data_IF_737184650879
#
_entry.id   IF_737184650879
#
_cell.length_a   1.000
_cell.length_b   1.000
_cell.length_c   1.000
_cell.angle_alpha   90.00
_cell.angle_beta   90.00
_cell.angle_gamma   90.00
#
_symmetry.space_group_name_H-M   'P 1'
#
loop_
_entity.id
_entity.type
_entity.pdbx_description
1 polymer ?
#
# COMPACT_ATOMS: atom_id res chain seq x y z
N UNK A 1 -6.04 1.06 51.26
CA UNK A 1 -4.62 1.40 50.47
C UNK A 1 -5.00 1.75 49.44
N UNK A 2 -4.37 3.06 49.01
CA UNK A 2 -4.35 3.42 47.72
C UNK A 2 -2.98 3.11 46.57
N UNK A 3 -3.00 2.43 45.65
CA UNK A 3 -1.91 2.50 45.13
C UNK A 3 -1.90 3.54 43.94
N UNK A 4 -0.72 4.41 44.14
CA UNK A 4 -0.42 5.65 43.57
C UNK A 4 0.37 4.86 42.16
N UNK A 5 -0.54 5.00 40.71
CA UNK A 5 0.16 5.30 39.04
C UNK A 5 1.09 5.96 39.20
N UNK A 6 2.80 5.43 38.85
CA UNK A 6 3.87 6.20 39.04
C UNK A 6 3.56 6.93 37.28
N UNK A 7 4.24 7.90 36.93
CA UNK A 7 4.09 8.72 35.75
C UNK A 7 4.71 7.92 34.45
N UNK A 8 4.34 8.05 33.42
CA UNK A 8 4.80 7.28 32.09
C UNK A 8 5.77 8.21 31.78
N UNK A 9 6.82 7.44 31.49
CA UNK A 9 8.37 7.95 30.72
C UNK A 9 7.78 8.41 29.41
N UNK A 10 7.53 9.53 28.79
CA UNK A 10 7.72 9.74 27.09
C UNK A 10 9.18 9.50 26.82
N UNK A 11 9.60 8.54 25.49
CA UNK A 11 10.67 8.67 25.00
C UNK A 11 10.57 9.79 23.76
N UNK A 12 11.13 11.05 23.99
CA UNK A 12 11.61 11.91 22.69
C UNK A 12 12.68 11.26 21.99
N UNK A 13 12.18 10.89 20.67
CA UNK A 13 13.39 11.03 19.68
C UNK A 13 13.16 11.90 18.89
N UNK A 14 14.70 11.94 18.68
CA UNK A 14 15.18 13.17 17.69
C UNK A 14 14.59 13.30 16.27
N UNK A 15 14.55 14.32 16.05
CA UNK A 15 14.09 14.93 14.60
C UNK A 15 15.52 14.78 13.58
N UNK A 16 15.54 13.53 12.90
CA UNK A 16 16.33 13.62 11.77
C UNK A 16 16.60 14.99 10.98
N UNK A 17 17.73 15.73 10.50
CA UNK A 17 17.58 16.70 10.03
C UNK A 17 18.27 16.05 8.40
N UNK A 18 17.14 16.59 7.50
CA UNK A 18 16.97 16.16 6.16
C UNK A 18 18.71 16.44 5.41
N UNK A 19 19.50 15.34 4.72
CA UNK A 19 20.03 16.02 3.98
C UNK A 19 19.56 16.05 2.36
N UNK A 20 19.48 17.15 2.02
CA UNK A 20 20.00 18.09 0.69
C UNK A 20 20.38 17.15 -0.27
N UNK A 21 19.70 16.64 -0.95
CA UNK A 21 20.88 15.66 -2.29
C UNK A 21 20.55 16.92 -3.63
N UNK A 22 21.75 17.08 -4.35
CA UNK A 22 21.46 18.08 -4.95
C UNK A 22 21.07 17.16 -6.52
N UNK A 23 20.53 18.43 -7.22
CA UNK A 23 19.78 17.58 -8.30
C UNK A 23 20.91 17.25 -9.52
N UNK A 24 21.53 16.78 -10.03
CA UNK A 24 21.73 16.76 -11.47
C UNK A 24 20.87 16.54 -12.16
N UNK A 25 20.89 17.58 -13.27
CA UNK A 25 20.08 17.63 -14.45
C UNK A 25 20.49 16.42 -15.58
N UNK A 26 19.87 15.96 -16.32
CA UNK A 26 20.22 15.34 -17.68
C UNK A 26 19.39 16.04 -18.50
N UNK A 27 19.82 16.27 -19.58
CA UNK A 27 19.11 16.83 -20.67
C UNK A 27 18.23 16.30 -21.96
N UNK A 28 17.04 16.35 -22.16
CA UNK A 28 15.94 15.71 -23.49
C UNK A 28 17.14 15.92 -24.73
N UNK A 29 17.07 14.57 -25.02
CA UNK A 29 17.55 14.56 -26.62
C UNK A 29 16.30 14.07 -27.63
N UNK A 30 15.91 14.45 -28.51
CA UNK A 30 14.22 14.58 -28.51
C UNK A 30 14.82 13.62 -30.27
N UNK A 31 13.73 12.34 -30.17
CA UNK A 31 13.97 12.06 -31.93
C UNK A 31 12.51 12.16 -32.29
N UNK A 32 12.41 12.85 -33.28
CA UNK A 32 10.86 13.31 -33.91
C UNK A 32 11.36 12.01 -34.94
N UNK A 33 10.19 11.17 -34.97
CA UNK A 33 9.92 10.49 -36.50
C UNK A 33 8.14 10.52 -36.81
N UNK A 34 8.31 11.27 -37.49
CA UNK A 34 7.22 11.48 -38.67
C UNK A 34 7.16 10.12 -39.61
N UNK A 35 6.67 9.51 -39.56
CA UNK A 35 5.78 8.52 -40.50
C UNK A 35 5.26 6.85 -40.35
N UNK A 36 3.61 6.70 -40.75
CA UNK A 36 3.04 7.24 -41.98
C UNK A 36 1.48 6.99 -41.27
N UNK A 37 0.02 7.50 -41.68
CA UNK A 37 -0.71 6.93 -41.82
C UNK A 37 -0.77 5.25 -42.80
N UNK A 38 -1.96 4.45 -41.60
CA UNK A 38 -2.37 3.25 -42.56
C UNK A 38 -3.47 3.41 -41.88
N UNK A 39 -4.57 3.86 -42.29
CA UNK A 39 -5.80 3.83 -41.87
C UNK A 39 -6.37 3.05 -42.84
N UNK A 40 -6.78 1.49 -42.28
CA UNK A 40 -7.25 0.61 -43.02
C UNK A 40 -8.60 0.28 -42.86
N UNK A 41 -9.36 0.57 -43.52
CA UNK A 41 -10.89 0.68 -43.51
C UNK A 41 -11.56 -0.30 -43.30
N UNK A 42 -11.46 -1.57 -42.50
CA UNK A 42 -12.35 -2.04 -42.07
C UNK A 42 -14.18 -2.24 -41.89
N UNK A 43 -14.36 -1.60 -43.00
CA UNK A 43 -16.16 -1.84 -43.08
C UNK A 43 -16.16 -3.50 -43.23
N UNK A 44 -17.23 -3.74 -42.35
CA UNK A 44 -18.38 -4.79 -42.47
C UNK A 44 -17.79 -5.86 -42.79
N UNK A 45 -17.58 -6.61 -41.63
CA UNK A 45 -18.33 -8.10 -41.38
C UNK A 45 -19.83 -8.08 -40.45
N UNK A 46 -20.40 -8.87 -41.27
CA UNK A 46 -22.29 -8.99 -40.49
C UNK A 46 -22.21 -10.19 -39.41
N UNK A 47 -20.96 -10.78 -39.22
CA UNK A 47 -20.52 -11.36 -37.77
C UNK A 47 -20.56 -10.54 -36.36
N UNK A 48 -20.09 -9.39 -36.88
CA UNK A 48 -20.43 -8.16 -35.63
C UNK A 48 -21.50 -7.32 -35.56
N UNK A 49 -22.38 -7.61 -35.09
CA UNK A 49 -23.22 -6.60 -34.85
C UNK A 49 -22.65 -5.12 -34.70
N UNK A 50 -23.51 -4.03 -34.47
CA UNK A 50 -23.01 -2.90 -34.41
C UNK A 50 -22.17 -2.42 -32.76
N UNK A 51 -21.14 -2.42 -32.58
CA UNK A 51 -20.54 -2.87 -31.33
C UNK A 51 -21.24 -1.70 -30.36
N UNK A 52 -22.14 -2.53 -29.25
CA UNK A 52 -22.86 -1.89 -28.19
C UNK A 52 -21.72 -1.58 -27.37
N UNK A 53 -20.85 -0.54 -27.77
CA UNK A 53 -19.98 0.71 -26.81
C UNK A 53 -21.27 1.49 -26.47
N UNK A 54 -20.86 1.54 -25.27
CA UNK A 54 -21.49 1.97 -24.10
C UNK A 54 -22.26 3.60 -24.47
N UNK A 55 -21.73 3.97 -25.34
CA UNK A 55 -22.14 5.27 -26.16
C UNK A 55 -23.40 5.37 -26.75
N UNK A 56 -23.78 3.91 -27.38
CA UNK A 56 -24.80 3.49 -28.07
C UNK A 56 -26.01 3.68 -27.38
N UNK A 57 -25.72 3.10 -26.01
CA UNK A 57 -26.61 2.87 -24.80
C UNK A 57 -27.76 4.05 -24.42
N UNK A 58 -27.00 5.33 -24.51
CA UNK A 58 -27.67 6.71 -23.93
C UNK A 58 -28.33 7.20 -25.24
N UNK A 59 -27.75 6.99 -26.52
CA UNK A 59 -28.40 7.72 -27.55
C UNK A 59 -29.65 7.20 -27.69
N UNK A 60 -30.66 6.23 -27.44
CA UNK A 60 -31.56 5.90 -27.40
C UNK A 60 -32.96 6.88 -26.21
N UNK A 61 -32.66 7.42 -25.49
CA UNK A 61 -33.88 8.05 -24.66
C UNK A 61 -34.56 9.31 -25.17
N UNK A 62 -34.92 9.14 -26.50
CA UNK A 62 -35.53 10.51 -27.25
C UNK A 62 -36.41 10.07 -28.32
N UNK A 63 -37.60 9.53 -27.22
CA UNK A 63 -38.97 9.89 -27.59
C UNK A 63 -40.59 9.42 -26.13
N UNK A 64 -40.77 10.70 -25.65
CA UNK A 64 -42.19 10.62 -25.31
C UNK A 64 -42.62 9.57 -24.51
N UNK A 65 -42.86 9.38 -23.04
CA UNK A 65 -44.15 8.84 -22.38
C UNK A 65 -43.73 8.48 -20.98
N UNK A 66 -44.41 9.06 -19.95
CA UNK A 66 -45.05 8.81 -18.60
C UNK A 66 -43.90 8.77 -17.73
N UNK A 67 -43.82 9.98 -16.86
CA UNK A 67 -42.81 10.27 -15.47
C UNK A 67 -43.22 8.84 -14.74
N UNK A 68 -42.43 7.51 -14.63
CA UNK A 68 -42.12 6.51 -13.73
C UNK A 68 -40.85 8.08 -12.86
N UNK A 69 -41.39 7.52 -11.52
CA UNK A 69 -40.07 8.05 -10.83
C UNK A 69 -39.59 7.15 -10.29
N UNK A 70 -38.25 6.46 -11.46
CA UNK A 70 -37.30 5.61 -11.23
C UNK A 70 -36.86 6.32 -10.18
N UNK A 71 -36.18 6.01 -9.38
CA UNK A 71 -34.29 6.66 -8.17
C UNK A 71 -33.85 6.37 -9.26
N UNK A 72 -32.80 7.49 -9.44
CA UNK A 72 -31.60 7.65 -10.28
C UNK A 72 -30.85 6.87 -9.40
N UNK A 73 -30.44 5.38 -9.77
CA UNK A 73 -29.09 5.08 -9.28
C UNK A 73 -27.90 5.88 -9.72
N UNK A 74 -27.66 6.45 -9.25
CA UNK A 74 -26.16 7.87 -9.34
C UNK A 74 -25.35 6.47 -9.56
N UNK A 75 -24.72 5.76 -11.19
CA UNK A 75 -24.01 5.09 -11.50
C UNK A 75 -22.62 5.78 -10.88
N UNK A 76 -22.34 4.82 -9.65
CA UNK A 76 -21.02 5.02 -8.89
C UNK A 76 -19.76 4.64 -10.51
N UNK A 77 -19.36 6.11 -10.26
CA UNK A 77 -18.15 6.22 -11.42
C UNK A 77 -16.88 4.92 -10.66
N UNK A 78 -16.82 4.12 -11.98
CA UNK A 78 -15.60 3.10 -11.98
C UNK A 78 -14.29 4.30 -11.24
N UNK A 79 -14.23 3.84 -9.82
CA UNK A 79 -12.97 4.46 -9.08
C UNK A 79 -12.01 3.30 -9.95
N UNK A 80 -10.82 4.20 -10.50
CA UNK A 80 -9.57 3.64 -10.40
C UNK A 80 -9.58 2.44 -9.98
N UNK A 81 -8.83 1.02 -10.30
CA UNK A 81 -8.78 0.06 -9.59
C UNK A 81 -7.70 0.39 -8.85
N UNK A 82 -8.25 -0.89 -7.68
CA UNK A 82 -7.54 0.21 -6.14
C UNK A 82 -6.81 -1.45 -6.03
N UNK A 83 -5.33 -1.01 -5.88
CA UNK A 83 -3.92 -2.27 -5.76
C UNK A 83 -4.32 -2.37 -4.11
N UNK A 84 -4.27 -3.75 -4.18
CA UNK A 84 -4.03 -4.49 -2.91
C UNK A 84 -2.40 -4.71 -2.92
N UNK A 85 -1.31 -4.97 -2.32
CA UNK A 85 -0.35 -5.39 -1.88
C UNK A 85 -0.66 -5.90 -0.64
N UNK A 86 0.08 -7.28 -0.84
CA UNK A 86 -0.20 -8.75 -0.52
C UNK A 86 0.96 -8.75 0.20
N UNK A 87 2.24 -8.20 -0.01
CA UNK A 87 3.76 -8.49 0.81
C UNK A 87 4.41 -7.14 1.12
N UNK A 88 3.24 -6.55 2.57
CA UNK A 88 4.38 -5.36 2.84
C UNK A 88 4.47 -5.90 4.35
N UNK A 89 5.98 -5.86 4.24
CA UNK A 89 6.20 -6.11 5.65
C UNK A 89 6.62 -4.65 6.23
N UNK A 90 6.38 -5.22 7.77
CA UNK A 90 6.82 -3.54 8.60
C UNK A 90 7.76 -4.11 9.79
N UNK A 91 8.20 -3.45 10.61
CA UNK A 91 8.91 -3.34 11.83
C UNK A 91 8.90 -2.75 12.91
N UNK A 92 7.92 -3.66 13.82
CA UNK A 92 7.60 -2.69 15.23
C UNK A 92 8.80 -2.64 15.82
N UNK A 93 8.87 -1.63 16.70
CA UNK A 93 10.13 -1.10 17.42
C UNK A 93 11.14 -2.07 17.96
N UNK A 94 10.36 -2.79 18.65
CA UNK A 94 10.99 -4.15 19.30
C UNK A 94 11.57 -5.74 18.53
N UNK A 95 10.37 -5.58 17.58
CA UNK A 95 11.03 -6.51 16.55
C UNK A 95 12.20 -6.19 15.58
N UNK A 96 11.84 -4.59 15.51
CA UNK A 96 12.95 -4.23 14.86
C UNK A 96 14.77 -4.19 15.21
N UNK A 97 14.78 -3.81 16.85
CA UNK A 97 15.42 -4.22 17.62
C UNK A 97 16.13 -5.60 17.67
N UNK A 98 15.72 -6.40 17.98
CA UNK A 98 15.94 -7.38 17.97
C UNK A 98 16.56 -8.15 16.52
N UNK A 99 15.96 -8.12 15.68
CA UNK A 99 16.32 -8.65 13.87
C UNK A 99 17.46 -7.71 13.81
N UNK A 100 18.09 -6.15 14.09
CA UNK A 100 19.34 -6.14 14.28
C UNK A 100 20.74 -6.26 14.98
N UNK A 101 20.19 -6.46 16.29
CA UNK A 101 20.81 -7.73 16.93
C UNK A 101 20.98 -8.95 16.46
N UNK A 102 20.16 -9.42 16.40
CA UNK A 102 20.45 -10.74 15.56
C UNK A 102 20.99 -11.28 14.44
N UNK A 103 21.05 -10.28 13.20
CA UNK A 103 22.15 -10.32 12.20
C UNK A 103 23.56 -9.53 12.83
N UNK A 104 23.47 -8.45 13.73
CA UNK A 104 25.12 -8.13 14.22
C UNK A 104 25.77 -9.80 14.93
N UNK A 105 24.75 -10.23 15.69
CA UNK A 105 25.38 -11.47 16.23
C UNK A 105 26.21 -12.46 14.99
N UNK A 106 25.46 -12.52 14.00
CA UNK A 106 25.67 -13.09 12.84
C UNK A 106 26.64 -12.81 11.56
N UNK A 107 26.75 -11.52 12.11
CA UNK A 107 27.47 -10.79 10.53
C UNK A 107 27.73 -10.59 9.37
N UNK A 108 25.87 -10.50 9.44
CA UNK A 108 25.09 -10.48 8.62
C UNK A 108 24.55 -8.82 8.04
N UNK A 109 24.48 -8.88 6.83
CA UNK A 109 24.57 -7.02 6.82
C UNK A 109 23.11 -7.02 6.86
N UNK A 110 23.14 -5.49 7.54
CA UNK A 110 21.22 -4.77 7.19
C UNK A 110 20.90 -4.64 6.04
N UNK A 111 19.64 -4.91 5.93
CA UNK A 111 18.69 -4.38 4.52
C UNK A 111 19.14 -3.41 5.09
N UNK A 112 18.64 -1.97 4.17
CA UNK A 112 19.02 -0.51 4.01
C UNK A 112 17.53 -0.34 3.95
N UNK A 113 16.28 -1.00 3.37
CA UNK A 113 14.82 -0.82 3.58
C UNK A 113 14.01 -0.88 4.77
N UNK A 114 14.75 -2.30 5.30
CA UNK A 114 14.58 -2.53 6.37
C UNK A 114 15.03 -1.31 7.83
N UNK A 115 16.12 -1.02 8.10
CA UNK A 115 16.14 -0.12 8.74
C UNK A 115 16.25 1.48 8.84
N UNK A 116 15.58 1.74 7.24
CA UNK A 116 15.32 2.95 6.94
C UNK A 116 13.68 2.66 6.95
N UNK A 117 12.88 1.71 7.45
CA UNK A 117 11.62 1.50 7.88
C UNK A 117 10.90 2.87 8.83
N UNK A 118 9.92 3.38 8.20
CA UNK A 118 8.82 4.07 9.07
C UNK A 118 7.39 4.06 8.87
N UNK A 119 6.71 3.90 9.52
CA UNK A 119 5.13 3.76 9.45
C UNK A 119 4.82 4.92 8.11
N UNK A 120 5.34 6.39 8.44
CA UNK A 120 4.71 7.62 7.48
C UNK A 120 5.70 7.24 6.50
N UNK A 121 6.87 6.87 6.07
CA UNK A 121 7.10 6.43 4.80
C UNK A 121 6.26 5.11 3.96
N UNK A 122 5.73 3.95 4.59
CA UNK A 122 5.28 2.98 4.17
C UNK A 122 3.75 3.80 3.45
N UNK A 123 3.17 5.01 4.55
CA UNK A 123 1.90 5.56 3.25
C UNK A 123 2.10 6.26 2.31
N UNK A 124 3.30 6.88 2.66
CA UNK A 124 3.61 7.68 1.74
C UNK A 124 4.18 6.68 0.21
N UNK A 125 5.11 5.58 0.49
CA UNK A 125 5.19 4.63 -0.66
C UNK A 125 3.74 4.27 -1.33
N UNK A 126 2.84 3.78 -0.20
CA UNK A 126 1.26 3.14 -0.98
C UNK A 126 0.89 4.75 -1.80
N UNK A 127 1.26 5.65 -1.52
CA UNK A 127 0.39 6.44 -2.34
C UNK A 127 0.63 6.87 -3.22
N UNK A 128 2.00 6.82 -3.36
CA UNK A 128 3.34 6.90 -4.81
C UNK A 128 2.55 6.39 -5.65
N UNK A 129 2.49 5.05 -5.28
CA UNK A 129 2.48 3.43 -6.16
C UNK A 129 0.93 3.43 -6.17
N UNK A 130 0.02 4.17 -5.67
CA UNK A 130 -1.42 3.66 -6.05
C UNK A 130 -1.93 2.70 -5.29
N UNK A 131 -0.97 2.40 -3.91
CA UNK A 131 -1.67 1.09 -2.93
C UNK A 131 -2.86 1.78 -2.29
N UNK A 132 -4.03 0.81 -2.62
CA UNK A 132 -5.00 1.55 -1.32
C UNK A 132 -4.64 1.12 -0.34
N UNK A 133 -4.85 -0.73 -0.28
CA UNK A 133 -4.77 -1.74 0.93
C UNK A 133 -3.62 -2.17 0.70
N UNK A 134 -2.39 -2.25 2.05
CA UNK A 134 -1.58 -2.99 2.19
C UNK A 134 -2.23 -4.33 2.72
N UNK A 135 -1.61 -5.07 2.59
CA UNK A 135 -1.54 -6.37 3.76
C UNK A 135 -0.37 -7.09 4.63
N UNK A 136 -0.19 -6.65 6.01
CA UNK A 136 1.23 -6.21 6.70
C UNK A 136 1.63 -7.71 7.04
N UNK A 137 2.63 -7.74 7.10
CA UNK A 137 3.21 -9.77 7.41
C UNK A 137 5.02 -9.47 7.72
N UNK A 138 4.92 -10.35 8.49
CA UNK A 138 6.69 -10.19 9.72
C UNK A 138 7.15 -10.74 8.37
N UNK A 139 8.63 -10.29 8.38
CA UNK A 139 9.72 -10.66 7.04
C UNK A 139 10.16 -12.38 7.69
N UNK A 140 10.23 -12.89 6.55
CA UNK A 140 9.66 -14.40 6.81
C UNK A 140 10.86 -15.22 7.34
N UNK A 141 12.50 -14.60 7.69
CA UNK A 141 13.26 -14.62 8.15
C UNK A 141 14.05 -14.09 8.81
N UNK A 142 14.15 -14.01 10.50
CA UNK A 142 13.92 -15.67 11.07
C UNK A 142 12.08 -15.28 11.54
N UNK A 143 11.47 -14.90 11.02
CA UNK A 143 9.98 -14.61 11.89
C UNK A 143 10.62 -14.03 13.02
N UNK A 144 10.05 -14.61 14.04
CA UNK A 144 9.76 -14.09 15.25
C UNK A 144 10.94 -14.90 16.38
N UNK A 145 11.39 -16.06 15.62
CA UNK A 145 12.33 -16.95 16.64
C UNK A 145 13.16 -16.35 17.28
N UNK A 146 14.13 -15.56 16.57
CA UNK A 146 15.13 -14.43 16.93
C UNK A 146 16.35 -15.75 18.24
N UNK A 147 16.03 -17.15 18.27
CA UNK A 147 16.56 -18.27 19.02
C UNK A 147 16.18 -17.73 20.67
N UNK A 148 15.40 -16.71 20.67
CA UNK A 148 14.74 -16.11 22.11
C UNK A 148 14.14 -16.96 22.96
N UNK A 149 13.84 -18.58 22.07
CA UNK A 149 13.03 -19.63 22.39
C UNK A 149 11.38 -19.21 22.54
N UNK A 150 10.34 -20.49 22.07
CA UNK A 150 8.93 -20.44 22.39
C UNK A 150 7.67 -19.36 22.95
N UNK A 151 8.43 -19.23 24.28
CA UNK A 151 7.59 -18.49 25.29
C UNK A 151 7.67 -16.64 24.69
N UNK A 152 9.51 -16.66 24.15
CA UNK A 152 9.44 -14.84 23.78
C UNK A 152 9.00 -14.99 22.54
N UNK A 153 9.02 -15.93 21.97
CA UNK A 153 8.39 -15.38 20.24
C UNK A 153 7.09 -15.76 19.80
N UNK A 154 6.65 -15.73 21.20
CA UNK A 154 4.75 -15.87 20.91
C UNK A 154 4.62 -14.93 21.92
N UNK A 155 5.53 -13.82 22.79
CA UNK A 155 5.17 -12.66 23.05
C UNK A 155 5.53 -11.49 21.84
N UNK A 156 6.51 -12.11 21.54
CA UNK A 156 7.08 -11.05 20.46
C UNK A 156 5.97 -10.84 19.01
N UNK A 157 5.14 -12.64 18.65
CA UNK A 157 4.11 -12.24 17.74
C UNK A 157 3.29 -11.80 18.35
N UNK A 158 2.50 -11.36 19.43
CA UNK A 158 1.65 -10.64 19.78
C UNK A 158 2.02 -9.52 19.82
N UNK A 159 3.48 -8.62 20.33
CA UNK A 159 3.43 -7.52 20.41
C UNK A 159 3.80 -6.78 18.88
N UNK A 160 3.87 -7.48 18.04
CA UNK A 160 3.75 -8.06 16.23
C UNK A 160 2.37 -7.40 16.37
N UNK A 161 1.63 -8.23 16.49
CA UNK A 161 -0.40 -8.19 16.26
C UNK A 161 -0.48 -6.82 16.62
N UNK A 162 -0.43 -6.71 17.64
CA UNK A 162 -1.00 -5.25 18.39
C UNK A 162 -0.60 -4.11 17.55
N UNK A 163 0.84 -3.87 17.22
CA UNK A 163 1.12 -2.92 16.43
C UNK A 163 0.74 -2.92 15.22
N UNK A 164 0.39 -3.98 14.80
CA UNK A 164 0.03 -3.49 13.17
C UNK A 164 -1.85 -3.47 13.85
N UNK A 165 -2.23 -4.19 14.53
CA UNK A 165 -3.92 -3.25 14.95
C UNK A 165 -4.09 -1.96 15.32
N UNK A 166 -3.15 -1.67 15.75
CA UNK A 166 -2.41 0.03 15.74
C UNK A 166 -2.69 0.79 14.55
N UNK A 167 -1.54 0.25 13.36
CA UNK A 167 -1.53 0.84 12.46
C UNK A 167 -2.76 0.82 11.62
N UNK A 168 -3.31 -0.22 11.72
CA UNK A 168 -4.66 -0.06 10.99
C UNK A 168 -5.90 0.36 11.63
N UNK A 169 -5.87 0.88 13.12
CA UNK A 169 -6.96 1.65 14.03
C UNK A 169 -6.19 3.03 13.62
N UNK A 170 -5.50 3.53 13.21
CA UNK A 170 -4.76 4.72 12.83
C UNK A 170 -4.92 5.58 11.31
N UNK A 171 -5.40 3.97 10.55
CA UNK A 171 -5.52 4.46 9.27
C UNK A 171 -6.14 3.59 8.44
N UNK A 172 -7.94 3.84 8.66
CA UNK A 172 -8.91 2.56 8.55
C UNK A 172 -8.83 2.61 6.76
N UNK A 173 -9.15 1.38 6.94
CA UNK A 173 -9.21 0.54 5.23
C UNK A 173 -7.77 0.82 4.49
N UNK A 174 -6.68 0.93 5.45
CA UNK A 174 -5.13 1.52 4.45
C UNK A 174 -4.70 -0.23 5.12
N UNK A 175 -4.66 -0.74 5.93
CA UNK A 175 -4.16 -1.87 6.38
C UNK A 175 -4.77 -2.78 6.44
N UNK A 176 -4.20 -4.30 6.24
CA UNK A 176 -4.78 -5.31 6.92
C UNK A 176 -4.00 -5.99 7.39
N UNK A 177 -3.88 -7.31 8.04
CA UNK A 177 -2.88 -8.43 8.42
C UNK A 177 -2.69 -9.54 8.21
N UNK A 178 -1.91 -10.23 8.18
CA UNK A 178 -1.37 -12.05 8.58
C UNK A 178 -0.72 -11.76 9.63
N UNK A 179 -1.75 -12.65 10.21
CA UNK A 179 -1.36 -12.56 12.13
C UNK A 179 0.01 -13.28 12.06
N UNK A 180 0.53 -12.83 12.78
CA UNK A 180 2.12 -13.32 13.32
C UNK A 180 1.51 -14.54 14.17
N UNK A 181 2.06 -15.62 14.24
CA UNK A 181 1.97 -16.74 15.38
C UNK A 181 3.45 -17.27 16.47
#
# INVERSE_FOLDING_TARGET
MRKSVGPGKSIDYPSTTALSFAKTSREESGVNTKVSEFREYHSGCSCCGPSSSRRGFLAGLGAVGVASVVPTVAARGQTKPALIDTHLHFYPPEYQKLWLDYEDARKQPHFSGQVAWTRSKVIEDMDRNGIRTGILSIASTPGVWFDVGPAEAGRLARACNEYAAEMMRDHPGRFGLFATL
#
